data_IF_427864532099
#
_entry.id   IF_427864532099
#
_cell.length_a   1.000
_cell.length_b   1.000
_cell.length_c   1.000
_cell.angle_alpha   90.00
_cell.angle_beta   90.00
_cell.angle_gamma   90.00
#
_symmetry.space_group_name_H-M   'P 1'
#
loop_
_entity.id
_entity.type
_entity.pdbx_description
1 polymer ?
#
# COMPACT_ATOMS: atom_id res chain seq x y z
N UNK A 1 -18.45 -0.38 -30.23
CA UNK A 1 -18.18 0.25 -29.01
C UNK A 1 -16.51 -0.13 -28.87
N UNK A 2 -15.92 0.78 -28.63
CA UNK A 2 -14.66 0.02 -28.12
C UNK A 2 -14.99 -1.16 -26.97
N UNK A 3 -14.23 -2.03 -26.96
CA UNK A 3 -14.00 -3.44 -26.49
C UNK A 3 -12.96 -2.68 -24.55
N UNK A 4 -13.72 -2.55 -23.74
CA UNK A 4 -12.85 -1.97 -22.89
C UNK A 4 -11.68 -3.61 -22.07
N UNK A 5 -11.83 -4.26 -22.98
CA UNK A 5 -11.03 -5.55 -22.49
C UNK A 5 -9.61 -5.53 -23.26
N UNK A 6 -8.76 -4.50 -24.01
CA UNK A 6 -8.02 -4.78 -24.34
C UNK A 6 -6.80 -3.93 -23.24
N UNK A 7 -6.75 -3.65 -22.47
CA UNK A 7 -5.48 -3.08 -21.10
C UNK A 7 -5.78 -4.28 -20.37
N UNK A 8 -4.02 -4.43 -20.15
CA UNK A 8 -3.66 -5.49 -19.56
C UNK A 8 -3.22 -5.16 -17.77
N UNK A 9 -2.89 -5.53 -16.87
CA UNK A 9 -2.33 -5.27 -15.87
C UNK A 9 -1.12 -5.58 -16.53
N UNK A 10 -0.27 -4.81 -16.01
CA UNK A 10 1.48 -5.27 -16.45
C UNK A 10 2.75 -5.54 -15.66
N UNK A 11 2.60 -5.03 -14.76
CA UNK A 11 3.36 -4.31 -13.28
C UNK A 11 2.96 -4.04 -12.07
N UNK A 12 3.46 -4.38 -11.05
CA UNK A 12 2.75 -3.86 -9.68
C UNK A 12 4.17 -3.44 -8.90
N UNK A 13 3.99 -2.49 -8.19
CA UNK A 13 5.02 -1.55 -7.55
C UNK A 13 4.56 -1.56 -6.01
N UNK A 14 5.65 -1.77 -4.89
CA UNK A 14 5.39 -2.32 -4.05
C UNK A 14 6.01 -1.55 -2.75
N UNK A 15 5.31 -0.61 -2.03
CA UNK A 15 6.26 0.50 -0.86
C UNK A 15 6.31 -0.20 0.76
N UNK A 16 7.20 -0.21 1.17
CA UNK A 16 7.16 -0.33 2.66
C UNK A 16 7.01 1.30 3.04
N UNK A 17 5.92 1.67 3.23
CA UNK A 17 5.86 3.26 4.06
C UNK A 17 5.65 3.01 5.40
N UNK A 18 6.32 4.16 5.96
CA UNK A 18 6.51 3.86 7.92
C UNK A 18 6.10 5.05 8.05
N UNK A 19 5.08 5.71 8.97
CA UNK A 19 5.19 7.04 10.39
C UNK A 19 5.64 6.80 11.53
N UNK A 20 6.16 7.55 11.97
CA UNK A 20 6.96 8.01 12.97
C UNK A 20 5.67 8.20 14.00
N UNK A 21 4.61 7.66 14.02
CA UNK A 21 3.17 7.97 14.78
C UNK A 21 3.14 7.92 16.38
N UNK A 22 4.28 6.83 16.27
CA UNK A 22 4.70 6.60 17.97
C UNK A 22 5.54 7.40 18.86
N UNK A 23 5.90 8.93 17.84
CA UNK A 23 7.09 10.04 18.80
C UNK A 23 6.00 10.80 19.38
N UNK A 24 4.58 10.83 19.25
CA UNK A 24 2.98 11.28 19.87
C UNK A 24 2.37 10.52 20.04
N UNK A 25 2.64 9.10 20.36
CA UNK A 25 2.00 8.39 20.64
C UNK A 25 0.15 8.46 20.02
N UNK A 26 0.20 9.07 18.63
CA UNK A 26 -1.00 9.06 17.69
C UNK A 26 -1.07 7.38 17.35
N UNK A 27 -3.12 7.17 17.42
CA UNK A 27 -3.42 5.91 17.43
C UNK A 27 -2.77 5.00 18.29
N UNK A 28 -2.13 5.62 19.43
CA UNK A 28 -2.35 4.61 21.21
C UNK A 28 -3.34 3.87 21.37
N UNK A 29 -3.63 2.70 21.86
CA UNK A 29 -4.54 2.14 22.34
C UNK A 29 -4.10 1.33 23.57
N UNK A 30 -4.67 0.49 24.65
CA UNK A 30 -4.54 -0.82 25.77
C UNK A 30 -4.06 -1.27 24.82
N UNK A 31 -3.97 -1.83 23.64
CA UNK A 31 -3.85 -3.15 23.12
C UNK A 31 -1.99 -2.59 22.86
N UNK A 32 -2.14 -1.54 21.88
CA UNK A 32 -1.04 -1.10 21.31
C UNK A 32 -0.58 0.33 21.29
N UNK A 33 -0.08 0.40 22.36
CA UNK A 33 0.33 1.59 22.90
C UNK A 33 1.76 2.36 21.98
N UNK A 34 2.25 2.15 21.07
CA UNK A 34 3.42 2.12 20.36
C UNK A 34 3.24 2.54 18.99
N UNK A 35 2.13 2.43 18.21
CA UNK A 35 2.26 2.12 17.09
C UNK A 35 2.57 2.90 16.08
N UNK A 36 3.09 2.65 14.90
CA UNK A 36 3.99 3.60 13.71
C UNK A 36 2.97 2.97 12.25
N UNK A 37 2.03 4.02 12.63
CA UNK A 37 1.31 3.67 11.29
C UNK A 37 1.94 3.52 10.07
N UNK A 38 1.41 2.82 9.36
CA UNK A 38 2.00 1.83 7.87
C UNK A 38 1.55 1.45 7.14
N UNK A 39 2.13 1.39 5.67
CA UNK A 39 1.12 0.95 4.49
C UNK A 39 2.36 -0.04 3.73
N UNK A 40 2.14 -1.18 3.35
CA UNK A 40 2.16 -1.47 2.32
C UNK A 40 1.43 -1.42 0.93
N UNK A 41 2.13 -0.59 0.43
CA UNK A 41 1.77 0.61 -0.70
C UNK A 41 1.19 -0.28 -2.04
N UNK A 42 0.35 -0.32 -2.83
CA UNK A 42 0.54 -0.96 -4.03
C UNK A 42 0.31 0.00 -5.23
N UNK A 43 0.68 0.21 -6.12
CA UNK A 43 0.66 0.60 -7.58
C UNK A 43 0.27 -0.51 -8.63
N UNK A 44 -0.68 -0.72 -9.12
CA UNK A 44 -0.68 -1.43 -10.59
C UNK A 44 -0.93 -0.98 -11.85
N UNK A 45 0.06 -1.33 -12.42
CA UNK A 45 0.49 -0.51 -13.81
C UNK A 45 -0.42 -1.41 -14.99
N UNK A 46 -1.15 -0.45 -15.36
CA UNK A 46 -1.56 -1.08 -17.23
C UNK A 46 -0.87 -0.58 -18.03
N UNK A 47 -1.23 -1.29 -19.35
CA UNK A 47 -0.36 -1.08 -20.20
C UNK A 47 -1.39 -0.07 -20.85
N UNK A 48 -2.61 0.65 -20.45
CA UNK A 48 -2.85 1.70 -21.55
C UNK A 48 -2.31 3.29 -21.22
N UNK A 49 -1.95 3.91 -23.02
CA UNK A 49 -1.61 4.81 -22.62
C UNK A 49 -1.80 5.89 -22.62
N UNK A 50 -2.71 5.98 -21.73
CA UNK A 50 -3.36 7.36 -20.96
C UNK A 50 -3.06 7.38 -19.21
N UNK A 51 -2.14 6.23 -18.86
CA UNK A 51 -1.51 5.97 -17.89
C UNK A 51 -2.42 5.85 -16.35
N UNK A 52 -3.11 5.57 -17.26
CA UNK A 52 -4.17 4.59 -15.66
C UNK A 52 -3.70 3.64 -15.07
N UNK A 53 -3.48 3.98 -13.79
CA UNK A 53 -2.79 2.69 -12.64
C UNK A 53 -3.92 2.65 -11.67
N UNK A 54 -4.18 2.00 -10.94
CA UNK A 54 -4.91 1.74 -9.50
C UNK A 54 -3.84 1.94 -8.53
N UNK A 55 -4.66 1.85 -7.36
CA UNK A 55 -3.57 2.18 -5.89
C UNK A 55 -4.20 1.63 -5.37
N UNK A 56 -3.68 1.24 -3.82
CA UNK A 56 -4.45 0.48 -2.77
C UNK A 56 -3.05 0.21 -1.67
N UNK A 57 -3.74 -0.12 -0.77
CA UNK A 57 -2.57 -0.14 0.60
C UNK A 57 -3.45 -1.30 1.65
N UNK A 58 -2.34 -2.26 2.20
CA UNK A 58 -2.55 -2.68 3.51
C UNK A 58 -2.32 -1.29 4.51
N UNK A 59 -3.08 -1.70 5.66
CA UNK A 59 -2.67 -1.08 6.91
C UNK A 59 -2.36 -1.60 7.78
N UNK A 60 -1.11 -1.43 8.38
CA UNK A 60 -0.53 -1.96 9.30
C UNK A 60 0.09 -0.83 10.75
N UNK A 61 0.53 -1.48 11.62
CA UNK A 61 1.13 -0.75 13.02
C UNK A 61 2.42 -0.97 13.10
N UNK A 62 3.36 -0.71 12.41
CA UNK A 62 4.84 -0.55 12.30
C UNK A 62 5.52 -2.60 11.37
N UNK A 63 5.69 -2.98 12.13
CA UNK A 63 6.40 -4.47 12.64
C UNK A 63 5.68 -5.08 11.70
N UNK A 64 6.17 -5.83 10.60
CA UNK A 64 5.97 -6.75 9.77
C UNK A 64 4.45 -6.41 8.42
N UNK A 65 4.98 -4.92 8.22
CA UNK A 65 4.88 -4.43 7.33
C UNK A 65 5.56 -4.66 6.17
N UNK A 66 6.79 -5.24 6.25
CA UNK A 66 7.80 -6.01 5.30
C UNK A 66 7.47 -7.11 5.01
N UNK A 67 6.27 -7.75 5.60
CA UNK A 67 6.05 -9.09 5.28
C UNK A 67 5.26 -9.23 4.13
N UNK A 68 3.56 -7.85 4.51
CA UNK A 68 2.95 -7.82 4.02
C UNK A 68 3.58 -7.00 2.49
N UNK A 69 4.75 -6.23 2.32
CA UNK A 69 4.90 -5.37 0.89
C UNK A 69 5.36 -6.99 0.50
N UNK A 70 6.26 -8.06 0.82
CA UNK A 70 7.29 -9.22 0.43
C UNK A 70 5.93 -10.08 -0.20
N UNK A 71 4.61 -10.22 0.89
CA UNK A 71 3.37 -11.15 0.33
C UNK A 71 2.40 -10.68 -0.87
N UNK A 72 2.77 -9.12 -1.43
CA UNK A 72 2.15 -8.34 -2.49
C UNK A 72 2.45 -8.88 -3.81
#
# INVERSE_FOLDING_TARGET
>A
MPRWTDRTIVAMDVFDIRFPTSDHRDGSDAMNADPDYSAAYVVVRTDAGDDLEGHGLTFTIGRGNELCVAAA
#
